data_IF_889661558864
#
_entry.id   IF_889661558864
#
_cell.length_a   1.000
_cell.length_b   1.000
_cell.length_c   1.000
_cell.angle_alpha   90.00
_cell.angle_beta   90.00
_cell.angle_gamma   90.00
#
_symmetry.space_group_name_H-M   'P 1'
#
loop_
_entity.id
_entity.type
_entity.pdbx_description
1 polymer ?
#
# COMPACT_ATOMS: atom_id res chain seq x y z
N UNK A 1 -23.70 31.42 34.38
CA UNK A 1 -23.69 30.31 34.23
C UNK A 1 -24.14 29.60 32.74
N UNK A 2 -23.49 29.36 32.28
CA UNK A 2 -24.05 28.59 30.74
C UNK A 2 -22.89 27.50 30.65
N UNK A 3 -23.86 26.28 30.16
CA UNK A 3 -22.93 24.94 30.36
C UNK A 3 -22.19 24.43 28.84
N UNK A 4 -20.90 23.88 29.32
CA UNK A 4 -20.26 23.16 28.08
C UNK A 4 -20.83 21.94 27.79
N UNK A 5 -21.67 22.04 26.54
CA UNK A 5 -22.10 20.92 26.05
C UNK A 5 -20.91 20.07 25.63
N UNK A 6 -20.32 18.69 26.37
CA UNK A 6 -19.80 17.62 25.87
C UNK A 6 -20.00 17.13 24.79
N UNK A 7 -18.53 17.42 23.35
CA UNK A 7 -18.49 16.44 22.45
C UNK A 7 -18.32 14.60 23.50
N UNK A 8 -19.46 14.26 22.62
CA UNK A 8 -19.07 12.31 23.00
C UNK A 8 -18.24 12.39 21.96
N UNK A 9 -17.04 11.35 22.84
CA UNK A 9 -16.14 10.79 21.86
C UNK A 9 -16.48 9.76 20.83
N UNK A 10 -16.18 10.50 19.47
CA UNK A 10 -16.26 9.65 18.81
C UNK A 10 -16.13 7.86 18.90
N UNK A 11 -16.49 6.91 18.42
CA UNK A 11 -15.93 5.31 18.49
C UNK A 11 -14.86 5.64 17.44
N UNK A 12 -13.61 5.14 17.65
CA UNK A 12 -12.94 4.50 16.74
C UNK A 12 -13.49 4.11 15.27
N UNK A 13 -13.55 4.55 14.22
CA UNK A 13 -13.83 4.19 13.06
C UNK A 13 -13.40 2.80 12.92
N UNK A 14 -14.13 2.00 12.42
CA UNK A 14 -12.77 0.47 12.72
C UNK A 14 -12.83 0.48 11.37
N UNK A 15 -11.45 0.63 10.67
CA UNK A 15 -11.04 0.57 9.15
C UNK A 15 -11.16 -0.90 9.08
N UNK A 16 -12.23 -1.59 8.20
CA UNK A 16 -12.66 -2.66 7.47
C UNK A 16 -11.67 -2.83 5.92
N UNK A 17 -10.60 -4.00 6.29
CA UNK A 17 -9.83 -3.97 5.37
C UNK A 17 -10.40 -5.06 4.17
N UNK A 18 -10.14 -4.26 2.86
CA UNK A 18 -10.42 -4.92 1.24
C UNK A 18 -9.85 -6.89 1.80
N UNK A 19 -11.50 -7.16 1.23
CA UNK A 19 -10.60 -9.23 1.66
C UNK A 19 -9.55 -9.31 1.03
N UNK A 20 -9.28 -8.98 -0.12
CA UNK A 20 -8.36 -9.17 -1.00
C UNK A 20 -6.43 -8.75 -0.36
N UNK A 21 -7.02 -7.70 0.42
CA UNK A 21 -5.56 -7.42 0.84
C UNK A 21 -5.79 -8.20 2.40
N UNK A 22 -6.36 -8.64 3.43
CA UNK A 22 -6.20 -9.23 4.70
C UNK A 22 -5.11 -10.53 4.24
N UNK A 23 -4.62 -11.63 3.43
CA UNK A 23 -3.90 -12.63 3.93
C UNK A 23 -2.54 -11.77 3.52
N UNK A 24 -2.16 -10.57 3.20
CA UNK A 24 -1.09 -9.55 2.89
C UNK A 24 -0.95 -8.78 4.06
N UNK A 25 -2.03 -8.74 5.04
CA UNK A 25 -1.50 -7.98 6.58
C UNK A 25 -1.79 -9.00 7.22
N UNK A 26 -2.57 -10.39 7.34
CA UNK A 26 -1.69 -11.27 8.23
C UNK A 26 -0.02 -11.60 7.80
N UNK A 27 0.27 -11.48 6.48
CA UNK A 27 1.82 -12.02 6.66
C UNK A 27 2.44 -11.03 6.88
N UNK A 28 2.49 -9.57 7.65
CA UNK A 28 3.60 -8.94 8.53
C UNK A 28 3.49 -9.61 9.71
N UNK A 29 2.37 -10.32 10.02
CA UNK A 29 2.44 -10.55 11.78
C UNK A 29 2.67 -12.25 11.71
N UNK A 30 3.08 -12.89 10.91
CA UNK A 30 3.70 -14.15 11.10
C UNK A 30 5.40 -14.30 10.88
N UNK A 31 5.57 -15.01 12.02
CA UNK A 31 7.15 -14.96 12.18
C UNK A 31 7.75 -16.02 10.90
N UNK A 32 6.92 -17.49 10.74
CA UNK A 32 7.58 -18.37 9.69
C UNK A 32 7.53 -18.04 8.06
N UNK A 33 8.47 -17.99 7.93
CA UNK A 33 8.64 -17.73 6.53
C UNK A 33 7.82 -19.08 5.63
N UNK A 34 7.72 -19.88 6.29
CA UNK A 34 6.64 -20.43 5.23
C UNK A 34 5.34 -20.43 5.19
N UNK A 35 4.94 -19.75 6.36
CA UNK A 35 3.58 -19.23 6.74
C UNK A 35 3.32 -17.59 5.81
N UNK A 36 3.79 -17.50 5.87
CA UNK A 36 4.36 -16.11 4.99
C UNK A 36 4.41 -16.38 3.77
N UNK A 37 4.67 -17.22 2.98
CA UNK A 37 4.76 -17.62 1.78
C UNK A 37 3.39 -17.91 0.96
N UNK A 38 2.59 -18.31 2.19
CA UNK A 38 1.57 -19.04 1.99
C UNK A 38 0.64 -18.17 2.11
N UNK A 39 0.25 -17.30 2.94
CA UNK A 39 -0.24 -16.02 2.28
C UNK A 39 -0.25 -15.58 1.33
N UNK A 40 1.00 -14.60 0.94
CA UNK A 40 1.59 -14.07 -0.25
C UNK A 40 0.67 -14.56 -1.49
N UNK A 41 0.74 -16.68 -1.26
CA UNK A 41 0.27 -17.25 -2.58
C UNK A 41 -1.12 -17.05 -2.23
N UNK A 42 -1.81 -16.75 -1.28
CA UNK A 42 -3.09 -16.28 -1.55
C UNK A 42 -3.36 -15.08 -1.71
N UNK A 43 -3.06 -13.98 -1.10
CA UNK A 43 -3.36 -13.17 -1.79
C UNK A 43 -3.00 -12.47 -3.26
N UNK A 44 -2.33 -13.37 -3.94
CA UNK A 44 -1.67 -13.08 -5.45
C UNK A 44 -2.73 -13.95 -5.91
N UNK A 45 -3.50 -14.53 -5.55
CA UNK A 45 -4.73 -15.31 -6.30
C UNK A 45 -6.28 -14.55 -6.20
N UNK A 46 -6.40 -13.62 -4.69
CA UNK A 46 -6.77 -12.87 -4.52
C UNK A 46 -7.11 -11.61 -5.18
N UNK A 47 -6.03 -10.90 -5.35
CA UNK A 47 -5.48 -9.96 -6.15
C UNK A 47 -5.60 -10.01 -7.77
N UNK A 48 -6.18 -10.95 -8.45
CA UNK A 48 -5.84 -11.15 -9.38
C UNK A 48 -7.31 -10.28 -9.93
N UNK A 49 -7.27 -9.81 -11.19
CA UNK A 49 -7.75 -9.07 -11.98
C UNK A 49 -9.18 -9.98 -12.70
N UNK A 50 -10.46 -9.59 -12.52
CA UNK A 50 -11.59 -10.63 -13.27
C UNK A 50 -11.11 -10.25 -14.59
N UNK A 51 -10.94 -11.76 -15.30
CA UNK A 51 -10.44 -12.01 -16.57
C UNK A 51 -11.16 -11.11 -17.74
N UNK A 52 -10.15 -9.94 -18.20
CA UNK A 52 -10.83 -10.04 -19.47
C UNK A 52 -9.79 -10.79 -20.49
N UNK A 53 -8.22 -10.92 -19.68
CA UNK A 53 -7.41 -11.38 -20.66
C UNK A 53 -6.91 -12.76 -20.27
N UNK A 54 -7.79 -14.06 -20.72
CA UNK A 54 -7.37 -14.99 -20.95
C UNK A 54 -6.24 -15.41 -20.75
N UNK A 55 -5.39 -14.33 -21.36
CA UNK A 55 -3.62 -15.07 -21.53
C UNK A 55 -2.88 -15.06 -20.95
N UNK A 56 -3.44 -14.13 -19.52
CA UNK A 56 -2.10 -13.52 -18.93
C UNK A 56 -2.24 -13.73 -17.44
N UNK A 57 -2.71 -14.98 -16.80
CA UNK A 57 -2.91 -15.99 -15.72
C UNK A 57 -1.22 -16.62 -15.53
N UNK A 58 -0.56 -15.54 -15.68
CA UNK A 58 1.01 -15.88 -15.29
C UNK A 58 1.07 -16.04 -13.64
N UNK A 59 1.19 -17.10 -13.13
CA UNK A 59 1.54 -17.28 -11.75
C UNK A 59 3.10 -17.21 -11.33
N UNK A 60 2.74 -16.43 -10.24
CA UNK A 60 4.27 -16.15 -9.73
C UNK A 60 5.39 -16.91 -9.65
N UNK A 61 6.43 -16.79 -10.41
CA UNK A 61 7.41 -17.69 -9.86
C UNK A 61 8.11 -17.81 -8.17
N UNK A 62 8.60 -18.72 -8.39
CA UNK A 62 9.11 -19.27 -6.67
C UNK A 62 10.00 -17.88 -5.97
N UNK A 63 10.66 -17.45 -7.38
CA UNK A 63 11.64 -16.45 -6.78
C UNK A 63 10.76 -14.84 -6.64
N UNK A 64 9.94 -14.98 -7.70
CA UNK A 64 9.05 -13.52 -7.24
C UNK A 64 8.54 -13.89 -5.94
N UNK A 65 7.74 -14.66 -5.31
CA UNK A 65 7.28 -15.36 -3.84
C UNK A 65 8.52 -14.58 -2.83
N UNK A 66 9.51 -15.30 -3.20
CA UNK A 66 10.58 -15.18 -2.17
C UNK A 66 11.26 -13.57 -1.90
N UNK A 67 10.65 -12.84 -3.26
CA UNK A 67 11.27 -11.09 -3.06
C UNK A 67 10.01 -10.37 -2.74
N UNK A 68 8.63 -11.42 -2.52
CA UNK A 68 7.87 -10.34 -1.93
C UNK A 68 7.73 -10.56 -0.47
N UNK A 69 8.29 -11.61 0.07
CA UNK A 69 8.32 -12.33 1.18
C UNK A 69 9.23 -11.23 1.76
N UNK A 70 10.39 -11.12 1.35
CA UNK A 70 11.80 -10.25 1.43
C UNK A 70 11.28 -8.76 2.27
N UNK A 71 10.60 -8.25 1.21
CA UNK A 71 10.01 -7.14 1.12
C UNK A 71 8.94 -6.87 1.93
N UNK A 72 7.98 -7.70 2.21
CA UNK A 72 7.35 -7.72 3.57
C UNK A 72 8.55 -7.84 5.14
N UNK A 73 9.04 -8.72 5.02
CA UNK A 73 9.97 -8.95 6.16
C UNK A 73 10.68 -7.73 6.20
N UNK A 74 11.24 -7.11 5.20
CA UNK A 74 11.37 -5.64 5.57
C UNK A 74 10.67 -4.25 5.95
N UNK A 75 9.29 -4.64 5.54
CA UNK A 75 8.67 -3.29 6.09
C UNK A 75 7.78 -3.71 7.70
N UNK A 76 8.18 -3.16 8.61
CA UNK A 76 8.21 -3.78 10.09
C UNK A 76 6.84 -2.17 10.90
N UNK A 77 5.56 -2.24 9.79
CA UNK A 77 4.19 -1.71 10.46
C UNK A 77 3.73 -1.77 11.76
N UNK A 78 3.75 -0.67 12.45
CA UNK A 78 3.42 -0.15 14.35
C UNK A 78 2.50 -0.63 14.65
N UNK A 79 1.10 -0.77 13.32
CA UNK A 79 -0.34 -0.29 14.27
C UNK A 79 -1.22 -1.08 13.07
N UNK A 80 -2.02 -1.23 13.21
CA UNK A 80 -3.51 -1.59 12.09
C UNK A 80 -3.36 -0.99 10.57
N UNK A 81 -3.18 0.30 10.93
CA UNK A 81 -3.06 1.37 9.55
C UNK A 81 -1.99 1.36 8.89
N UNK A 82 -0.92 1.28 9.41
CA UNK A 82 0.24 0.63 8.55
C UNK A 82 0.36 -0.36 8.51
N UNK A 83 -0.02 -1.51 8.72
CA UNK A 83 -0.12 -2.82 8.12
C UNK A 83 -1.55 -2.67 6.71
N UNK A 84 -2.10 -2.11 7.16
CA UNK A 84 -3.02 -2.16 5.66
C UNK A 84 -2.55 -1.31 4.54
N UNK A 85 -1.51 -0.09 5.31
CA UNK A 85 -0.83 0.90 4.14
C UNK A 85 -0.01 0.26 3.17
N UNK A 86 0.84 -0.74 4.46
CA UNK A 86 2.24 -1.89 3.73
C UNK A 86 1.99 -2.58 3.23
N UNK A 87 0.29 -3.37 3.13
CA UNK A 87 -0.34 -4.57 2.32
C UNK A 87 -0.56 -3.99 0.80
N UNK A 88 -0.81 -2.80 1.03
CA UNK A 88 -1.22 -1.84 -0.57
C UNK A 88 -0.29 -1.73 -1.33
N UNK A 89 1.08 -1.81 -0.67
CA UNK A 89 2.53 -1.21 -1.37
C UNK A 89 2.60 -2.50 -2.04
N UNK A 90 3.00 -3.72 -1.01
CA UNK A 90 3.29 -4.85 -1.17
C UNK A 90 2.09 -5.28 -2.68
N UNK A 91 0.69 -5.34 -2.54
CA UNK A 91 -0.33 -5.80 -3.55
C UNK A 91 0.41 -4.45 -4.79
N UNK A 92 0.53 -3.86 -4.70
CA UNK A 92 1.14 -2.56 -5.80
C UNK A 92 2.21 -3.37 -6.52
N UNK A 93 3.23 -3.16 -5.32
CA UNK A 93 4.33 -4.04 -6.13
C UNK A 93 4.16 -5.72 -6.71
N UNK A 94 3.35 -6.30 -6.11
CA UNK A 94 2.60 -7.53 -6.64
C UNK A 94 2.55 -7.43 -8.18
N UNK A 95 1.36 -6.52 -8.51
CA UNK A 95 0.70 -6.61 -9.29
C UNK A 95 1.79 -5.45 -10.44
N UNK A 96 2.72 -4.70 -10.34
CA UNK A 96 3.53 -4.38 -10.96
C UNK A 96 4.30 -5.35 -11.10
N UNK A 97 5.11 -6.43 -10.73
CA UNK A 97 6.07 -7.49 -11.37
C UNK A 97 5.33 -8.39 -12.33
N UNK A 98 3.97 -8.48 -12.44
CA UNK A 98 3.10 -9.33 -13.05
C UNK A 98 3.13 -8.55 -13.94
N UNK A 99 2.61 -7.05 -14.31
CA UNK A 99 2.25 -6.19 -15.49
C UNK A 99 3.48 -6.22 -16.35
N UNK A 100 4.76 -6.02 -15.77
CA UNK A 100 6.15 -6.17 -16.40
C UNK A 100 6.51 -6.88 -17.23
N UNK A 101 6.27 -8.16 -16.56
CA UNK A 101 6.38 -9.51 -16.86
C UNK A 101 5.13 -9.60 -18.04
N UNK A 102 4.38 -9.06 -19.06
CA UNK A 102 3.60 -9.01 -20.02
C UNK A 102 4.43 -9.06 -20.79
N UNK A 103 3.85 -9.43 -22.46
CA UNK A 103 4.34 -8.83 -23.52
C UNK A 103 3.83 -7.80 -24.35
N UNK A 104 2.76 -7.16 -23.94
CA UNK A 104 2.17 -6.01 -24.03
C UNK A 104 3.44 -4.71 -23.71
N UNK A 105 3.96 -3.56 -24.40
CA UNK A 105 4.90 -2.62 -23.89
C UNK A 105 3.69 -1.83 -22.50
N UNK A 106 2.46 -1.30 -23.17
CA UNK A 106 1.77 -0.38 -22.15
C UNK A 106 1.63 -1.48 -20.87
N UNK A 107 1.04 -2.57 -20.96
CA UNK A 107 1.34 -2.93 -19.46
C UNK A 107 2.87 -2.97 -18.68
N UNK A 108 4.06 -3.37 -19.75
CA UNK A 108 5.28 -3.09 -19.01
C UNK A 108 5.15 -1.77 -18.63
N UNK A 109 4.80 -0.83 -19.13
CA UNK A 109 5.07 0.60 -19.03
C UNK A 109 3.85 1.10 -17.35
N UNK A 110 2.46 0.27 -17.34
CA UNK A 110 2.06 0.32 -15.93
C UNK A 110 2.73 0.02 -15.31
N UNK A 111 3.49 -1.22 -14.83
CA UNK A 111 4.41 -2.07 -14.22
C UNK A 111 5.28 -1.40 -13.71
N UNK A 112 6.37 -1.18 -14.95
CA UNK A 112 7.24 0.03 -14.02
C UNK A 112 6.90 1.39 -13.36
N UNK A 113 5.94 1.88 -13.30
CA UNK A 113 5.44 2.86 -12.88
C UNK A 113 4.35 2.48 -11.59
N UNK A 114 4.10 0.85 -11.04
CA UNK A 114 3.85 0.27 -10.08
C UNK A 114 5.07 -0.04 -9.21
N UNK A 115 5.53 -0.30 -9.92
CA UNK A 115 7.18 -0.73 -9.29
C UNK A 115 7.45 0.55 -8.48
N UNK A 116 7.98 1.52 -9.32
CA UNK A 116 7.86 2.92 -8.81
C UNK A 116 7.63 3.32 -7.55
N UNK A 117 6.04 3.61 -7.71
CA UNK A 117 5.06 4.11 -6.61
C UNK A 117 5.60 3.00 -5.29
N UNK A 118 5.46 1.94 -5.42
CA UNK A 118 5.93 0.81 -4.26
C UNK A 118 7.38 1.35 -3.69
N UNK A 119 8.24 1.42 -4.30
CA UNK A 119 9.07 1.95 -3.92
C UNK A 119 9.14 3.17 -2.93
N UNK A 120 8.50 4.14 -3.57
CA UNK A 120 8.67 5.41 -3.18
C UNK A 120 7.37 5.33 -1.87
N UNK A 121 6.60 4.09 -1.80
CA UNK A 121 5.70 4.48 -1.08
C UNK A 121 6.33 4.16 0.90
N UNK A 122 7.06 3.30 0.56
CA UNK A 122 7.63 2.78 1.39
C UNK A 122 8.79 3.82 1.78
N UNK A 123 9.86 4.52 0.93
CA UNK A 123 10.53 5.50 1.53
C UNK A 123 9.76 6.44 2.27
N UNK A 124 8.25 6.73 1.99
CA UNK A 124 7.52 7.45 2.39
C UNK A 124 7.25 7.92 3.91
N UNK A 125 7.40 6.29 4.08
CA UNK A 125 6.91 5.14 5.22
C UNK A 125 7.75 5.18 5.98
N UNK A 126 8.98 5.77 5.79
CA UNK A 126 10.30 5.27 6.59
C UNK A 126 10.80 6.91 6.84
N UNK A 127 10.67 7.70 5.66
CA UNK A 127 10.79 8.98 6.70
C UNK A 127 9.68 9.17 7.32
N UNK A 128 8.35 8.95 7.18
CA UNK A 128 7.49 9.27 8.32
C UNK A 128 8.02 8.76 9.63
N UNK A 129 7.62 7.71 9.70
CA UNK A 129 8.65 7.40 11.03
C UNK A 129 10.08 7.89 11.60
N UNK A 130 11.24 8.34 10.82
CA UNK A 130 12.05 8.89 11.05
C UNK A 130 11.36 10.60 10.95
N UNK A 131 10.67 11.26 11.59
CA UNK A 131 10.73 12.51 11.54
C UNK A 131 10.85 13.21 10.68
N UNK A 132 11.45 13.02 9.06
CA UNK A 132 11.75 13.66 8.21
C UNK A 132 10.97 13.87 7.04
N UNK A 133 9.26 15.17 7.77
CA UNK A 133 8.77 15.56 7.39
C UNK A 133 9.56 16.59 6.54
N UNK A 134 8.96 16.30 5.26
CA UNK A 134 9.16 17.58 3.89
C UNK A 134 7.85 17.56 3.58
N UNK A 135 7.11 18.62 3.45
CA UNK A 135 5.94 19.00 2.43
C UNK A 135 6.20 18.69 0.91
N UNK A 136 5.04 17.49 1.19
CA UNK A 136 4.79 16.67 -0.11
C UNK A 136 4.16 17.53 -1.48
N UNK A 137 4.74 18.79 -1.57
CA UNK A 137 3.20 19.39 -2.64
C UNK A 137 3.13 18.36 -4.12
N UNK A 138 2.71 17.52 -4.43
CA UNK A 138 1.96 16.57 -5.76
C UNK A 138 1.54 17.45 -6.92
N UNK A 139 2.38 18.48 -7.83
CA UNK A 139 1.79 19.24 -9.15
C UNK A 139 1.79 17.81 -9.97
N UNK A 140 0.67 17.54 -10.31
CA UNK A 140 -0.18 16.96 -11.54
C UNK A 140 -0.06 17.74 -12.51
N UNK A 141 0.90 17.80 -12.85
CA UNK A 141 1.16 18.68 -14.68
C UNK A 141 0.70 17.63 -15.45
N UNK A 142 -0.67 17.13 -15.63
CA UNK A 142 -1.55 16.49 -16.47
C UNK A 142 -1.95 17.71 -17.76
N UNK A 143 -1.43 17.43 -18.98
CA UNK A 143 -1.64 18.33 -20.08
C UNK A 143 -3.11 18.51 -20.24
N UNK A 144 -3.70 19.50 -19.40
CA UNK A 144 -4.87 19.94 -20.17
C UNK A 144 -5.32 21.08 -18.72
N UNK A 145 -6.53 21.82 -19.32
CA UNK A 145 -7.02 23.25 -18.49
C UNK A 145 -7.50 23.27 -17.40
N UNK A 146 -6.81 22.56 -16.20
CA UNK A 146 -7.39 22.45 -14.56
C UNK A 146 -6.37 21.83 -13.79
N UNK A 147 -5.08 22.59 -13.35
CA UNK A 147 -4.36 22.45 -12.22
C UNK A 147 -4.83 21.99 -11.39
N UNK A 148 -5.38 20.52 -10.76
CA UNK A 148 -5.88 20.37 -9.14
C UNK A 148 -4.82 20.35 -8.60
N UNK A 149 -4.61 21.19 -7.80
CA UNK A 149 -3.68 21.16 -6.13
C UNK A 149 -4.58 20.21 -5.18
N UNK A 150 -4.42 19.39 -5.16
CA UNK A 150 -4.61 18.68 -3.59
C UNK A 150 -3.61 18.55 -2.62
N UNK A 151 -3.92 19.37 -1.79
CA UNK A 151 -2.78 20.00 -0.65
C UNK A 151 -3.67 19.34 0.85
N UNK A 152 -2.91 18.12 1.04
CA UNK A 152 -3.08 17.82 2.28
C UNK A 152 -2.13 17.96 3.53
N UNK A 153 -3.28 19.40 4.27
CA UNK A 153 -2.28 19.74 5.12
C UNK A 153 -2.90 18.91 6.54
N UNK A 154 -2.26 18.46 7.09
CA UNK A 154 -1.80 17.47 8.42
C UNK A 154 -1.39 18.49 9.41
N UNK A 155 -2.64 19.48 10.21
CA UNK A 155 -2.35 20.16 11.19
C UNK A 155 -1.71 19.95 12.18
N UNK A 156 -0.82 19.86 13.10
CA UNK A 156 -0.02 19.58 14.13
C UNK A 156 -0.85 19.91 15.10
N UNK A 157 -2.07 19.59 16.02
CA UNK A 157 -2.55 20.06 17.20
C UNK A 157 -1.24 19.66 18.04
N UNK A 158 -0.19 20.89 17.92
CA UNK A 158 0.60 21.43 18.86
C UNK A 158 -0.31 21.73 20.37
N UNK A 159 0.14 20.76 21.42
CA UNK A 159 0.44 21.07 22.91
C UNK A 159 -1.25 21.35 23.39
N UNK A 160 -1.52 20.41 24.10
CA UNK A 160 -2.20 20.70 25.84
C UNK A 160 -1.17 20.27 26.99
N UNK A 161 -0.66 21.34 27.69
CA UNK A 161 0.39 21.31 28.68
C UNK A 161 1.31 20.04 28.91
#
# INVERSE_FOLDING_TARGET
MANNAGETPHPPTEITPPKELVPLMQAFHVTSKKAAKSLVLEAAKAISYPAEDYLSKKEYSKEDIEVIVSLIQGIKPKDALETLYAAQVVASHMLGMRKLASSYPEDQKLGLKMLKFSSEAILQLDRKRNGAYQHITVNYNNSGPGNVLSQTIIKEDSKCL
#
